data_IF_206933217164
#
_entry.id   IF_206933217164
#
_cell.length_a   1.000
_cell.length_b   1.000
_cell.length_c   1.000
_cell.angle_alpha   90.00
_cell.angle_beta   90.00
_cell.angle_gamma   90.00
#
_symmetry.space_group_name_H-M   'P 1'
#
loop_
_entity.id
_entity.type
_entity.pdbx_description
1 polymer ?
#
# COMPACT_ATOMS: atom_id res chain seq x y z
N UNK A 1 -1.54 -4.29 -65.14
CA UNK A 1 -0.95 -3.80 -64.17
C UNK A 1 -1.69 -2.74 -63.25
N UNK A 2 -2.88 -2.52 -63.73
CA UNK A 2 -3.14 -1.27 -62.87
C UNK A 2 -4.54 -1.73 -61.73
N UNK A 3 -5.04 -2.72 -61.89
CA UNK A 3 -5.97 -3.42 -61.26
C UNK A 3 -4.99 -3.89 -59.71
N UNK A 4 -3.80 -4.58 -59.36
CA UNK A 4 -2.87 -5.45 -58.94
C UNK A 4 -2.74 -4.22 -57.98
N UNK A 5 -2.73 -2.71 -58.15
CA UNK A 5 -2.17 -1.57 -57.02
C UNK A 5 -3.35 -1.07 -56.64
N UNK A 6 -4.56 -1.40 -56.95
CA UNK A 6 -5.76 -0.94 -56.15
C UNK A 6 -6.35 -1.88 -55.28
N UNK A 7 -6.15 -3.08 -55.37
CA UNK A 7 -6.29 -4.13 -53.85
C UNK A 7 -5.60 -4.04 -53.27
N UNK A 8 -4.39 -3.51 -53.59
CA UNK A 8 -3.34 -3.33 -52.02
C UNK A 8 -3.75 -2.00 -51.13
N UNK A 9 -3.94 -1.08 -51.85
CA UNK A 9 -4.24 0.16 -51.05
C UNK A 9 -5.38 -0.18 -50.15
N UNK A 10 -6.55 -0.90 -50.64
CA UNK A 10 -7.51 -1.22 -49.89
C UNK A 10 -7.46 -1.87 -48.67
N UNK A 11 -6.49 -2.85 -48.73
CA UNK A 11 -6.56 -4.07 -47.80
C UNK A 11 -5.36 -3.12 -46.68
N UNK A 12 -4.41 -1.97 -46.77
CA UNK A 12 -3.89 -1.30 -46.32
C UNK A 12 -4.93 -0.55 -45.13
N UNK A 13 -5.72 0.03 -45.98
CA UNK A 13 -6.68 0.91 -45.06
C UNK A 13 -7.84 0.40 -44.21
N UNK A 14 -7.69 -0.73 -44.18
CA UNK A 14 -8.54 -1.73 -43.97
C UNK A 14 -7.55 -2.56 -42.20
N UNK A 15 -6.55 -2.12 -42.03
CA UNK A 15 -5.52 -2.64 -41.29
C UNK A 15 -5.57 -1.45 -40.13
N UNK A 16 -5.65 -0.41 -40.32
CA UNK A 16 -5.57 0.63 -39.46
C UNK A 16 -6.82 1.20 -38.35
N UNK A 17 -7.93 0.09 -38.41
CA UNK A 17 -8.83 0.33 -37.53
C UNK A 17 -9.47 -0.25 -36.49
N UNK A 18 -8.43 -0.55 -35.68
CA UNK A 18 -8.30 -2.01 -34.68
C UNK A 18 -6.97 -1.12 -33.50
N UNK A 19 -6.87 -0.14 -33.97
CA UNK A 19 -6.28 0.32 -32.12
C UNK A 19 -7.79 0.77 -31.34
N UNK A 20 -8.37 -0.28 -31.27
CA UNK A 20 -9.52 -0.61 -30.29
C UNK A 20 -8.68 0.17 -28.63
N UNK A 21 -9.01 1.14 -27.87
CA UNK A 21 -8.29 1.86 -27.13
C UNK A 21 -8.77 0.59 -26.07
N UNK A 22 -8.28 -0.28 -26.01
CA UNK A 22 -8.61 -1.16 -24.62
C UNK A 22 -8.47 -0.10 -23.17
N UNK A 23 -9.59 -0.17 -23.14
CA UNK A 23 -9.83 0.83 -21.80
C UNK A 23 -9.83 -0.20 -20.81
N UNK A 24 -8.28 -0.30 -20.32
CA UNK A 24 -8.45 -1.10 -19.33
C UNK A 24 -9.09 -1.14 -18.09
N UNK A 25 -10.12 -2.33 -17.90
CA UNK A 25 -10.73 -2.53 -17.28
C UNK A 25 -10.50 -2.51 -15.66
N UNK A 26 -11.40 -1.25 -14.68
CA UNK A 26 -11.10 -0.68 -13.66
C UNK A 26 -11.89 -0.58 -12.68
N UNK A 27 -11.58 -0.66 -11.46
CA UNK A 27 -12.16 -1.02 -10.26
C UNK A 27 -12.00 -0.04 -9.38
N UNK A 28 -12.38 0.66 -8.57
CA UNK A 28 -11.85 1.37 -7.03
C UNK A 28 -11.45 0.59 -6.10
N UNK A 29 -10.19 1.37 -5.91
CA UNK A 29 -9.60 0.96 -4.88
C UNK A 29 -10.15 2.37 -3.53
N UNK A 30 -10.39 1.64 -2.33
CA UNK A 30 -11.23 2.95 -1.26
C UNK A 30 -9.90 2.23 0.11
N UNK A 31 -8.74 2.98 0.26
CA UNK A 31 -8.00 3.19 1.47
C UNK A 31 -8.83 3.75 2.59
N UNK A 32 -9.54 2.91 3.49
CA UNK A 32 -9.77 3.95 4.98
C UNK A 32 -9.06 3.31 5.67
N UNK A 33 -8.36 4.76 6.38
CA UNK A 33 -7.59 4.50 7.81
C UNK A 33 -8.64 5.05 8.66
N UNK A 34 -8.88 4.22 9.97
CA UNK A 34 -9.42 4.43 11.00
C UNK A 34 -8.58 5.48 11.46
N UNK A 35 -9.18 6.02 12.89
CA UNK A 35 -8.44 6.94 13.73
C UNK A 35 -7.56 6.22 14.59
N UNK A 36 -6.33 6.91 15.00
CA UNK A 36 -5.21 5.97 15.70
C UNK A 36 -6.12 5.74 17.07
N UNK A 37 -5.58 4.69 17.26
CA UNK A 37 -6.22 3.86 18.83
C UNK A 37 -4.50 4.10 19.43
N UNK A 38 -4.68 4.13 20.69
CA UNK A 38 -3.68 3.63 21.61
C UNK A 38 -3.70 2.98 23.05
N UNK A 39 -2.63 2.02 23.26
CA UNK A 39 -3.00 0.89 24.36
C UNK A 39 -2.48 1.50 25.45
N UNK A 40 -1.94 2.77 25.12
CA UNK A 40 -1.35 3.90 26.71
C UNK A 40 -1.57 5.06 26.33
N UNK A 41 -1.60 5.85 27.68
CA UNK A 41 -2.17 7.15 27.75
C UNK A 41 -0.57 8.08 26.82
N UNK A 42 -1.49 8.96 26.09
CA UNK A 42 -0.63 9.78 25.25
C UNK A 42 -0.65 11.19 26.02
N UNK A 43 0.82 11.40 25.66
CA UNK A 43 0.85 13.46 26.39
C UNK A 43 0.38 14.16 25.12
N UNK A 44 -0.48 15.15 25.59
CA UNK A 44 -1.05 16.46 24.76
C UNK A 44 0.15 16.67 23.03
N UNK A 45 1.16 17.12 23.88
CA UNK A 45 2.12 17.31 22.93
C UNK A 45 1.67 16.30 21.50
N UNK A 46 1.93 15.27 21.98
CA UNK A 46 2.29 13.86 21.02
C UNK A 46 0.35 13.72 20.27
N UNK A 47 -0.56 14.06 21.47
CA UNK A 47 -1.85 14.10 20.32
C UNK A 47 -1.97 14.86 19.42
N UNK A 48 -1.19 15.93 19.01
CA UNK A 48 -1.48 17.09 18.46
C UNK A 48 -0.19 16.98 17.35
N UNK A 49 0.49 16.33 17.53
CA UNK A 49 1.96 15.99 16.76
C UNK A 49 0.82 14.43 15.79
N UNK A 50 0.17 14.18 16.28
CA UNK A 50 -0.51 12.34 16.03
C UNK A 50 -1.60 13.40 15.23
N UNK A 51 -2.28 14.01 15.51
CA UNK A 51 -3.62 14.78 14.70
C UNK A 51 -3.30 15.13 13.20
N UNK A 52 -1.77 15.53 12.95
CA UNK A 52 -1.89 15.63 11.52
C UNK A 52 -1.30 14.93 10.85
N UNK A 53 -0.61 13.58 11.66
CA UNK A 53 -0.60 12.13 11.00
C UNK A 53 -1.28 11.52 9.89
N UNK A 54 -0.70 10.30 9.13
CA UNK A 54 -1.43 9.30 8.12
C UNK A 54 -1.01 8.19 8.04
N UNK A 55 -1.24 7.26 7.36
CA UNK A 55 -0.90 6.09 6.00
C UNK A 55 -0.36 6.63 5.15
N UNK A 56 0.83 6.34 5.09
CA UNK A 56 2.03 6.21 3.93
C UNK A 56 1.55 5.29 3.12
N UNK A 57 1.57 5.35 1.93
CA UNK A 57 1.14 3.78 0.94
C UNK A 57 1.21 4.88 -0.51
N UNK A 58 1.78 3.23 -1.44
CA UNK A 58 1.40 3.75 -2.69
C UNK A 58 1.00 2.58 -3.38
N UNK A 59 1.68 2.14 -4.58
CA UNK A 59 1.44 1.52 -5.69
C UNK A 59 2.76 1.02 -6.83
N UNK A 60 3.02 -0.19 -7.03
CA UNK A 60 3.96 -0.47 -7.92
C UNK A 60 3.81 -1.66 -8.61
N UNK A 61 3.67 -1.23 -9.60
CA UNK A 61 2.77 -3.10 -10.71
C UNK A 61 1.47 -3.21 -9.91
N UNK A 62 1.90 -4.33 -9.35
CA UNK A 62 0.40 -5.25 -8.48
C UNK A 62 1.05 -5.09 -7.06
N UNK A 63 1.78 -4.62 -6.39
CA UNK A 63 2.53 -4.35 -5.28
C UNK A 63 1.43 -2.79 -4.55
N UNK A 64 0.73 -3.54 -3.27
CA UNK A 64 0.43 -2.29 -2.45
C UNK A 64 1.23 -2.34 -1.69
N UNK A 65 1.90 -0.88 -1.15
CA UNK A 65 3.08 -0.77 -0.21
C UNK A 65 2.39 0.21 0.46
N UNK A 66 2.38 -0.31 2.18
CA UNK A 66 1.98 0.32 3.44
C UNK A 66 3.49 0.79 4.14
N UNK A 67 3.71 1.70 4.35
CA UNK A 67 4.68 2.18 4.93
C UNK A 67 4.57 3.39 5.97
N UNK A 68 5.36 3.19 7.52
CA UNK A 68 5.77 3.60 8.34
C UNK A 68 7.70 4.67 8.66
N UNK A 69 7.99 4.21 7.50
CA UNK A 69 9.11 4.15 7.12
C UNK A 69 9.69 5.72 6.47
N UNK A 70 10.04 7.11 6.51
CA UNK A 70 10.48 8.01 5.49
C UNK A 70 10.29 7.15 3.91
N UNK A 71 9.41 8.02 2.93
CA UNK A 71 9.46 7.46 1.34
C UNK A 71 10.40 7.74 1.17
N UNK A 72 11.37 8.38 1.17
CA UNK A 72 12.69 8.77 0.20
C UNK A 72 13.52 7.81 0.18
N UNK A 73 13.52 6.58 1.25
CA UNK A 73 14.26 5.29 1.15
C UNK A 73 13.44 4.06 0.08
N UNK A 74 12.28 4.41 -0.44
CA UNK A 74 11.30 3.86 -0.85
C UNK A 74 11.61 3.92 -2.43
N UNK A 75 11.32 3.11 -3.13
CA UNK A 75 11.50 3.36 -4.56
C UNK A 75 9.90 2.77 -5.21
N UNK A 76 8.65 4.17 -5.18
CA UNK A 76 7.79 3.81 -5.85
C UNK A 76 7.22 5.25 -6.36
N UNK A 77 6.31 5.07 -7.14
CA UNK A 77 5.84 6.34 -7.95
C UNK A 77 4.84 7.43 -7.87
N UNK A 78 3.92 6.58 -6.33
CA UNK A 78 2.31 6.95 -6.34
C UNK A 78 2.63 6.98 -4.61
N UNK A 79 3.24 8.46 -4.08
CA UNK A 79 3.20 8.25 -2.70
C UNK A 79 2.24 9.10 -2.19
N UNK A 80 1.44 8.27 -1.46
CA UNK A 80 0.02 8.84 -1.15
C UNK A 80 0.14 8.74 0.95
N UNK A 81 -0.48 10.04 0.63
CA UNK A 81 -0.69 9.77 2.76
C UNK A 81 -2.47 10.01 3.01
N UNK A 82 -2.75 8.91 3.40
CA UNK A 82 -4.01 8.89 4.54
C UNK A 82 -4.09 9.11 5.23
N UNK A 83 -4.62 10.34 5.92
CA UNK A 83 -5.01 11.04 7.51
C UNK A 83 -5.42 10.33 8.50
N UNK A 84 -5.28 10.07 9.54
CA UNK A 84 -5.99 9.03 10.81
C UNK A 84 -7.32 9.47 10.53
N UNK A 85 -8.50 8.84 10.52
CA UNK A 85 -10.21 8.70 10.07
C UNK A 85 -10.52 9.21 9.22
N UNK A 86 -9.77 9.44 7.85
CA UNK A 86 -10.21 9.70 6.41
C UNK A 86 -9.73 8.11 5.59
N UNK A 87 -10.60 8.26 4.31
CA UNK A 87 -10.44 7.57 3.30
C UNK A 87 -9.78 8.25 2.23
N UNK A 88 -9.47 7.53 1.49
CA UNK A 88 -8.58 7.39 -0.26
C UNK A 88 -9.83 6.83 -1.17
N UNK A 89 -9.71 7.53 -2.24
CA UNK A 89 -10.27 6.70 -3.26
C UNK A 89 -9.30 6.41 -4.65
N UNK A 90 -8.98 5.57 -5.31
CA UNK A 90 -8.06 5.32 -6.24
C UNK A 90 -8.90 4.75 -7.27
N UNK A 91 -8.61 5.09 -8.69
CA UNK A 91 -9.12 3.60 -9.76
C UNK A 91 -7.60 3.08 -9.66
N UNK A 92 -8.16 1.56 -9.99
CA UNK A 92 -7.05 0.56 -9.97
C UNK A 92 -7.32 -0.20 -11.59
N UNK A 93 -6.00 -0.46 -12.75
CA UNK A 93 -6.45 -1.58 -13.45
C UNK A 93 -7.10 -3.07 -12.64
N UNK A 94 -7.99 -3.91 -13.43
CA UNK A 94 -8.39 -5.33 -12.79
C UNK A 94 -7.46 -5.91 -12.21
N UNK A 95 -7.21 -6.43 -11.46
CA UNK A 95 -6.27 -7.64 -11.08
C UNK A 95 -6.01 -7.84 -9.81
N UNK A 96 -5.27 -8.79 -9.42
CA UNK A 96 -4.82 -8.99 -7.89
C UNK A 96 -3.74 -8.47 -7.71
N UNK A 97 -3.70 -7.68 -6.64
CA UNK A 97 -2.81 -6.67 -5.98
C UNK A 97 -2.67 -7.72 -4.56
N UNK A 98 -1.21 -7.53 -4.20
CA UNK A 98 -0.57 -8.11 -2.61
C UNK A 98 -0.17 -7.00 -1.78
N UNK A 99 -0.13 -6.92 -0.47
CA UNK A 99 -0.18 -6.10 0.20
C UNK A 99 1.63 -6.45 0.75
N UNK A 100 2.24 -5.23 0.69
CA UNK A 100 3.84 -5.05 1.37
C UNK A 100 3.74 -4.26 2.26
N UNK A 101 4.27 -4.16 3.44
CA UNK A 101 4.75 -3.41 4.61
C UNK A 101 6.15 -3.20 4.69
N UNK A 102 6.22 -1.58 4.68
CA UNK A 102 8.07 -1.51 4.92
C UNK A 102 7.43 -1.04 6.36
N UNK A 103 7.99 -1.54 7.51
CA UNK A 103 8.51 -0.92 9.03
C UNK A 103 9.22 -1.06 9.80
N UNK A 104 9.87 -0.01 10.75
CA UNK A 104 10.35 -0.10 11.90
C UNK A 104 10.81 -0.44 13.19
N UNK A 105 11.21 -1.63 13.94
CA UNK A 105 11.20 -1.65 15.45
C UNK A 105 10.87 0.04 16.15
N UNK A 106 10.66 -0.11 17.20
CA UNK A 106 10.37 1.37 17.77
C UNK A 106 12.20 1.44 18.52
N UNK A 107 13.31 1.42 17.95
CA UNK A 107 14.13 2.11 18.37
C UNK A 107 14.96 3.42 18.16
N UNK A 108 15.67 3.69 18.96
CA UNK A 108 16.53 4.91 18.86
C UNK A 108 17.63 5.01 18.07
N UNK A 109 18.02 6.01 17.23
CA UNK A 109 19.13 5.83 16.59
C UNK A 109 19.79 7.29 16.42
N UNK A 110 21.80 7.41 16.83
CA UNK A 110 21.90 9.00 16.01
C UNK A 110 21.89 8.70 14.91
N UNK A 111 21.85 8.09 13.31
CA UNK A 111 21.55 8.16 12.21
C UNK A 111 20.54 7.57 11.55
N UNK A 112 19.83 7.75 10.88
CA UNK A 112 18.87 7.04 9.77
C UNK A 112 19.75 5.90 9.44
N UNK A 113 20.50 5.64 8.32
CA UNK A 113 21.06 4.43 7.91
C UNK A 113 21.12 3.34 8.89
N UNK A 114 21.91 3.58 10.17
CA UNK A 114 21.54 2.53 11.19
C UNK A 114 20.37 2.25 11.82
N UNK A 115 19.46 3.17 11.87
CA UNK A 115 17.65 2.66 12.12
C UNK A 115 17.16 1.78 11.06
N UNK A 116 17.67 2.32 9.46
CA UNK A 116 17.71 1.40 8.35
C UNK A 116 18.06 -0.50 8.40
N UNK A 117 19.02 -0.35 8.47
CA UNK A 117 20.00 -1.39 8.77
C UNK A 117 19.64 -2.15 10.10
N UNK A 118 18.95 -1.70 11.31
CA UNK A 118 18.64 -2.32 12.14
C UNK A 118 17.67 -2.49 12.96
N UNK A 119 16.79 -1.94 12.74
CA UNK A 119 15.42 -1.88 13.20
C UNK A 119 14.63 -2.39 11.93
N UNK A 120 14.57 -1.85 10.76
CA UNK A 120 13.87 -1.81 9.20
C UNK A 120 14.06 -3.03 8.99
N UNK A 121 12.85 -3.27 8.50
CA UNK A 121 12.24 -4.79 7.57
C UNK A 121 10.74 -4.65 6.98
N UNK A 122 10.45 -5.95 6.04
CA UNK A 122 10.09 -5.87 5.20
C UNK A 122 9.23 -7.00 5.03
N UNK A 123 7.78 -6.89 4.85
CA UNK A 123 6.91 -7.85 5.63
C UNK A 123 6.27 -8.10 4.25
N UNK A 124 6.56 -9.06 2.99
CA UNK A 124 5.98 -9.04 1.58
C UNK A 124 4.72 -10.29 1.77
N UNK A 125 3.85 -9.72 0.95
CA UNK A 125 2.96 -10.30 0.70
C UNK A 125 1.51 -10.85 1.74
N UNK A 126 1.63 -9.70 2.49
CA UNK A 126 0.97 -10.15 4.12
C UNK A 126 -0.58 -10.59 3.73
N UNK A 127 -0.84 -9.63 3.21
CA UNK A 127 -2.17 -10.17 2.33
C UNK A 127 -2.20 -10.06 1.02
N UNK A 128 -3.49 -10.39 0.59
CA UNK A 128 -3.66 -10.02 -1.27
C UNK A 128 -5.15 -9.59 -1.27
N UNK A 129 -5.62 -8.92 -2.06
CA UNK A 129 -7.51 -8.54 -2.65
C UNK A 129 -7.27 -8.52 -4.00
N UNK A 130 -8.42 -8.21 -4.74
CA UNK A 130 -8.84 -8.81 -6.06
C UNK A 130 -9.49 -7.00 -6.49
N UNK A 131 -8.88 -5.97 -7.57
CA UNK A 131 -10.28 -5.37 -7.89
C UNK A 131 -10.53 -5.50 -9.04
N UNK A 132 -12.01 -5.29 -8.78
CA UNK A 132 -12.94 -6.44 -10.06
C UNK A 132 -13.69 -4.72 -10.98
N UNK A 133 -14.06 -5.31 -12.27
CA UNK A 133 -14.45 -3.74 -13.20
C UNK A 133 -15.48 -3.60 -12.32
N UNK A 134 -15.66 -2.18 -12.04
CA UNK A 134 -16.69 -1.41 -11.87
C UNK A 134 -17.13 -1.64 -10.66
N UNK A 135 -15.98 -2.72 -9.56
CA UNK A 135 -16.39 -2.39 -8.33
C UNK A 135 -15.38 -1.74 -7.29
N UNK A 136 -15.75 -1.62 -6.13
CA UNK A 136 -15.18 -1.06 -5.07
C UNK A 136 -14.56 -2.11 -4.17
N UNK A 137 -13.70 -2.31 -3.90
CA UNK A 137 -12.14 -3.16 -3.02
C UNK A 137 -12.27 -1.62 -1.86
N UNK A 138 -12.37 -1.91 -0.63
CA UNK A 138 -11.94 -1.33 0.93
C UNK A 138 -10.97 -2.04 0.92
N UNK A 139 -9.51 -0.94 1.25
CA UNK A 139 -8.42 -1.77 2.38
C UNK A 139 -8.51 -0.87 3.70
N UNK A 140 -8.99 -1.81 4.30
CA UNK A 140 -9.19 -0.85 5.97
C UNK A 140 -7.79 -1.32 6.04
N UNK A 141 -7.38 0.07 7.21
CA UNK A 141 -6.00 0.26 8.10
C UNK A 141 -6.10 0.65 9.21
N UNK A 142 -6.16 -0.15 10.38
CA UNK A 142 -6.22 0.64 11.93
C UNK A 142 -5.03 0.84 12.82
N UNK A 143 -4.46 1.73 12.53
CA UNK A 143 -3.14 2.12 13.25
C UNK A 143 -3.46 1.93 14.78
N UNK A 144 -2.81 1.11 15.45
CA UNK A 144 -2.60 1.23 16.59
C UNK A 144 -1.43 0.94 17.31
N UNK A 145 -0.82 2.32 18.57
CA UNK A 145 0.21 2.32 19.07
C UNK A 145 -0.10 1.29 20.11
N UNK A 146 0.78 0.46 20.12
CA UNK A 146 1.04 -0.84 21.32
C UNK A 146 1.78 -0.16 22.55
N UNK A 147 1.77 -0.97 23.41
CA UNK A 147 2.16 -0.73 24.85
C UNK A 147 3.31 -0.87 24.46
N UNK A 148 4.00 -2.37 23.62
CA UNK A 148 5.19 -2.61 23.74
C UNK A 148 5.90 -1.95 22.94
N UNK A 149 5.47 -0.69 22.08
CA UNK A 149 6.29 0.21 21.02
C UNK A 149 6.33 1.45 22.02
N UNK A 150 5.23 1.88 23.22
CA UNK A 150 5.75 2.68 24.02
C UNK A 150 6.57 2.73 25.20
N UNK A 151 7.18 1.33 25.07
CA UNK A 151 8.70 1.32 26.17
C UNK A 151 9.56 2.71 25.85
N UNK A 152 9.54 3.33 24.45
CA UNK A 152 10.40 4.16 24.38
C UNK A 152 10.02 5.67 24.04
N UNK A 153 9.37 6.74 25.11
CA UNK A 153 8.89 7.60 25.03
C UNK A 153 9.10 8.79 23.63
N UNK A 154 10.20 8.84 23.13
CA UNK A 154 10.40 9.35 21.65
C UNK A 154 10.22 8.78 20.37
N UNK A 155 9.68 7.35 20.40
CA UNK A 155 8.99 7.17 19.28
C UNK A 155 8.45 6.41 19.11
N UNK A 156 6.71 6.79 18.42
CA UNK A 156 5.98 6.46 18.51
C UNK A 156 5.62 6.05 16.52
N UNK A 157 5.59 4.42 16.82
CA UNK A 157 5.07 4.24 15.46
C UNK A 157 3.94 2.93 15.69
N UNK A 158 3.08 3.36 15.04
CA UNK A 158 1.22 2.81 14.86
C UNK A 158 1.85 1.52 14.42
N UNK A 159 1.28 0.22 15.22
CA UNK A 159 1.48 -1.12 14.17
C UNK A 159 0.36 -1.11 13.29
N UNK A 160 0.41 -1.29 12.30
CA UNK A 160 -0.98 -1.32 11.36
C UNK A 160 -1.56 -2.61 10.80
N UNK A 161 -2.87 -3.18 11.54
CA UNK A 161 -4.07 -3.73 11.34
C UNK A 161 -4.50 -3.54 10.21
N UNK A 162 -4.23 -4.45 8.65
CA UNK A 162 -4.57 -4.04 7.90
C UNK A 162 -6.00 -5.19 7.61
N UNK A 163 -7.08 -5.11 6.58
CA UNK A 163 -8.02 -6.34 6.39
C UNK A 163 -8.39 -5.63 5.00
N UNK A 164 -9.33 -6.59 4.34
CA UNK A 164 -9.77 -6.06 2.86
C UNK A 164 -11.24 -6.52 2.68
N UNK A 165 -12.00 -5.44 2.38
CA UNK A 165 -14.03 -5.89 2.33
C UNK A 165 -13.79 -6.18 0.85
N UNK A 166 -14.31 -7.04 0.29
CA UNK A 166 -14.72 -6.86 -1.42
C UNK A 166 -16.44 -7.19 -0.96
N UNK A 167 -16.72 -6.71 -2.47
CA UNK A 167 -17.78 -6.77 -2.63
C UNK A 167 -18.82 -8.49 -3.15
N UNK A 168 -17.80 -9.21 -2.76
CA UNK A 168 -18.30 -10.49 -3.60
C UNK A 168 -19.68 -10.91 -2.21
N UNK A 169 -20.60 -11.27 -3.08
CA UNK A 169 -21.74 -12.17 -2.37
C UNK A 169 -21.78 -12.42 -1.09
N UNK A 170 -21.22 -13.11 -0.67
CA UNK A 170 -20.85 -13.66 0.49
C UNK A 170 -20.67 -12.81 1.56
N UNK A 171 -20.57 -11.68 1.78
CA UNK A 171 -20.54 -10.23 2.95
C UNK A 171 -21.59 -10.80 3.55
N UNK A 172 -22.01 -11.78 4.20
CA UNK A 172 -22.68 -11.91 5.13
C UNK A 172 -22.49 -10.87 6.40
N UNK A 173 -23.78 -9.53 6.13
CA UNK A 173 -23.69 -8.94 7.39
C UNK A 173 -23.38 -8.23 8.39
N UNK A 174 -22.55 -7.27 7.66
CA UNK A 174 -21.72 -6.38 9.04
C UNK A 174 -20.60 -6.95 9.69
N UNK A 175 -19.79 -7.98 8.94
CA UNK A 175 -18.73 -8.79 9.27
C UNK A 175 -17.37 -7.90 9.02
N UNK A 176 -16.76 -7.32 10.32
CA UNK A 176 -15.34 -6.71 10.27
C UNK A 176 -14.53 -7.48 9.91
N UNK A 177 -13.83 -7.20 8.27
CA UNK A 177 -12.30 -8.03 8.24
C UNK A 177 -11.60 -8.85 9.32
N UNK A 178 -11.32 -9.51 9.11
CA UNK A 178 -10.15 -9.92 10.37
C UNK A 178 -8.95 -9.19 10.03
N UNK A 179 -8.79 -8.68 10.94
CA UNK A 179 -7.14 -7.38 10.05
C UNK A 179 -5.95 -8.20 10.78
N UNK A 180 -5.09 -8.48 10.45
CA UNK A 180 -3.35 -8.52 10.26
C UNK A 180 -2.80 -7.28 10.91
N UNK A 181 -1.99 -7.69 11.90
CA UNK A 181 -0.95 -6.66 11.88
C UNK A 181 0.08 -7.02 11.09
N UNK A 182 0.17 -5.95 9.34
CA UNK A 182 1.23 -5.79 8.90
C UNK A 182 2.10 -5.72 8.97
N UNK A 183 2.60 -4.36 9.85
CA UNK A 183 3.94 -3.65 10.21
C UNK A 183 4.83 -4.39 11.63
N UNK A 184 4.05 -5.44 11.93
CA UNK A 184 4.88 -6.54 13.06
C UNK A 184 5.63 -6.94 12.67
N UNK A 185 6.81 -7.22 13.46
CA UNK A 185 7.94 -8.14 12.40
C UNK A 185 7.73 -9.01 13.24
N UNK A 186 7.97 -10.74 12.22
CA UNK A 186 7.79 -11.65 12.59
C UNK A 186 8.92 -12.72 12.12
N UNK A 187 8.74 -14.09 11.82
CA UNK A 187 10.07 -14.70 11.21
C UNK A 187 9.71 -14.59 9.42
N UNK A 188 8.62 -14.63 9.11
CA UNK A 188 8.72 -14.31 7.50
C UNK A 188 9.02 -12.44 7.07
N UNK A 189 9.60 -11.72 8.44
CA UNK A 189 10.19 -10.32 7.82
C UNK A 189 11.66 -10.78 7.47
N UNK A 190 11.85 -9.49 6.50
CA UNK A 190 13.04 -9.94 5.65
C UNK A 190 13.89 -8.27 6.72
N UNK A 191 14.84 -8.34 7.12
CA UNK A 191 15.77 -7.42 7.41
C UNK A 191 16.02 -6.33 6.03
N UNK A 192 16.15 -4.86 6.68
CA UNK A 192 16.08 -4.48 5.28
C UNK A 192 17.80 -4.31 4.34
N UNK A 193 18.87 -4.85 5.34
CA UNK A 193 20.26 -4.82 4.42
C UNK A 193 20.17 -6.14 3.58
N UNK A 194 19.02 -7.31 4.18
CA UNK A 194 19.02 -8.54 3.31
C UNK A 194 17.63 -8.31 2.14
N UNK A 195 17.07 -7.25 2.42
CA UNK A 195 15.76 -6.87 1.07
C UNK A 195 16.67 -6.73 0.23
N UNK A 196 16.01 -7.28 -1.33
CA UNK A 196 16.74 -6.93 -2.51
C UNK A 196 15.28 -6.45 -3.57
N UNK A 197 13.83 -6.33 -2.49
CA UNK A 197 13.40 -6.19 -3.86
C UNK A 197 12.91 -4.90 -4.31
N UNK A 198 11.77 -4.89 -4.92
CA UNK A 198 11.51 -3.41 -5.62
C UNK A 198 10.63 -2.59 -5.23
N UNK A 199 10.79 -2.47 -3.85
CA UNK A 199 10.39 -1.38 -3.13
C UNK A 199 11.71 -0.47 -2.42
N UNK A 200 12.88 -1.13 -2.06
CA UNK A 200 14.30 -0.72 -2.00
C UNK A 200 14.67 0.85 -2.57
N UNK A 201 15.11 2.04 -2.16
CA UNK A 201 15.93 2.35 -3.61
C UNK A 201 16.84 2.37 -3.60
N UNK A 202 17.27 1.62 -4.47
CA UNK A 202 19.13 1.84 -4.91
C UNK A 202 19.44 2.42 -5.55
N UNK A 203 20.39 3.73 -4.60
CA UNK A 203 21.13 4.68 -5.91
C UNK A 203 21.44 4.22 -7.03
N UNK A 204 21.46 4.37 -8.11
CA UNK A 204 21.89 4.39 -9.09
C UNK A 204 22.77 4.92 -9.30
#
# INVERSE_FOLDING_TARGET
MRFALRTLLAAALLSGSFACLAQSATGTLVMEVDKLQSEVPLSKELQELIRTGGVDWGIKGNELVLTVVDTRYLDFDYGFTTRYGYRHALQLPVGTYRITAVSREPRRSYSEQRLLDRATFVNRNVASFTVEAGKTTTLQVAPVIMDEDALNPAVFIPTLFAGVSAPSADAVDGTIPKRKAVTLRDNTSTAWPDYRGPVKFIPR
#
